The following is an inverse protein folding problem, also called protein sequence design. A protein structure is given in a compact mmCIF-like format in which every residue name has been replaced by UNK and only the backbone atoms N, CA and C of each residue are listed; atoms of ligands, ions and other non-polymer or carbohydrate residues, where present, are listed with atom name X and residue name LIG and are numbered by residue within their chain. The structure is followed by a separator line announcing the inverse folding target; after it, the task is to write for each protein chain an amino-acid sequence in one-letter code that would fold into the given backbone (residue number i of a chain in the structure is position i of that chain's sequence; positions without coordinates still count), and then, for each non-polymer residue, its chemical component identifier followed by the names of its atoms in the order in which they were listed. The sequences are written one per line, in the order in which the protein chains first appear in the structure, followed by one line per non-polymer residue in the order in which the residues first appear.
data_IF_099743586108
#
_entry.id   IF_099743586108
#
_cell.length_a   1.000
_cell.length_b   1.000
_cell.length_c   1.000
_cell.angle_alpha   90.00
_cell.angle_beta   90.00
_cell.angle_gamma   90.00
#
_symmetry.space_group_name_H-M   'P 1'
#
loop_
_entity.id
_entity.type
_entity.pdbx_description
1 polymer ?
#
# COMPACT_ATOMS: atom_id res chain seq x y z
N UNK A 1 35.61 -20.88 13.43
CA UNK A 1 34.91 -19.96 13.82
C UNK A 1 34.13 -19.03 12.54
N UNK A 2 35.44 -18.89 11.32
CA UNK A 2 34.33 -18.81 10.09
C UNK A 2 33.11 -19.33 9.54
N UNK A 3 33.07 -20.49 9.97
CA UNK A 3 31.99 -21.12 9.41
C UNK A 3 30.53 -20.81 10.04
N UNK A 4 30.59 -20.22 11.29
CA UNK A 4 29.42 -19.63 11.86
C UNK A 4 29.19 -18.25 11.73
N UNK A 5 30.36 -17.55 11.55
CA UNK A 5 29.85 -16.09 11.37
C UNK A 5 29.45 -15.88 9.81
N UNK A 6 29.34 -17.08 8.94
CA UNK A 6 29.01 -16.90 7.74
C UNK A 6 27.35 -17.00 7.59
N UNK A 7 26.94 -18.15 8.46
CA UNK A 7 25.71 -18.33 9.03
C UNK A 7 24.50 -17.27 9.17
N UNK A 8 25.17 -16.47 10.49
CA UNK A 8 25.15 -15.50 10.72
C UNK A 8 24.83 -14.58 9.90
N UNK A 9 25.40 -14.16 9.13
CA UNK A 9 24.76 -12.85 7.80
C UNK A 9 24.49 -13.47 6.99
N UNK A 10 23.83 -14.53 6.72
CA UNK A 10 23.42 -14.87 5.55
C UNK A 10 21.36 -15.49 6.69
N UNK A 11 21.71 -15.22 7.72
CA UNK A 11 20.12 -15.59 8.43
C UNK A 11 19.82 -14.09 8.28
N UNK A 12 20.89 -13.13 8.77
CA UNK A 12 20.43 -11.80 8.87
C UNK A 12 19.52 -10.92 7.50
N UNK A 13 20.84 -11.33 6.75
CA UNK A 13 20.06 -10.96 5.43
C UNK A 13 18.61 -11.48 4.53
N UNK A 14 18.20 -12.76 4.80
CA UNK A 14 17.26 -13.52 4.91
C UNK A 14 16.31 -12.58 5.56
N UNK A 15 16.23 -12.26 6.94
CA UNK A 15 15.75 -11.20 7.88
C UNK A 15 14.90 -10.10 7.16
N UNK A 16 16.20 -9.23 6.73
CA UNK A 16 15.85 -7.94 5.64
C UNK A 16 15.14 -8.15 5.07
N UNK A 17 15.34 -9.63 3.80
CA UNK A 17 14.41 -9.33 2.51
C UNK A 17 13.04 -9.79 2.78
N UNK A 18 12.93 -10.25 3.88
CA UNK A 18 11.16 -10.68 4.44
C UNK A 18 10.46 -9.75 4.94
N UNK A 19 11.24 -8.69 5.51
CA UNK A 19 11.13 -7.58 6.20
C UNK A 19 10.53 -6.76 5.25
N UNK A 20 11.47 -6.63 4.03
CA UNK A 20 10.80 -5.48 2.93
C UNK A 20 9.71 -5.94 2.03
N UNK A 21 9.57 -7.82 1.86
CA UNK A 21 8.37 -7.93 1.09
C UNK A 21 7.36 -8.09 2.58
N UNK A 22 7.19 -8.11 3.15
CA UNK A 22 6.28 -8.17 4.06
C UNK A 22 5.89 -6.33 4.17
N UNK A 23 6.49 -5.12 4.16
CA UNK A 23 6.14 -4.12 3.99
C UNK A 23 4.95 -4.19 2.68
N UNK A 24 6.18 -4.65 1.48
CA UNK A 24 5.70 -4.46 0.03
C UNK A 24 4.25 -5.40 -0.13
N UNK A 25 3.63 -5.92 0.60
CA UNK A 25 2.66 -6.73 0.75
C UNK A 25 1.50 -5.94 1.10
N UNK A 26 1.25 -4.80 1.81
CA UNK A 26 1.06 -4.29 2.22
C UNK A 26 0.04 -3.37 0.85
N UNK A 27 0.93 -2.88 -0.29
CA UNK A 27 0.88 -1.97 -1.24
C UNK A 27 -0.90 -3.74 -2.38
N UNK A 28 -0.66 -4.77 -2.16
CA UNK A 28 -1.51 -5.51 -2.44
C UNK A 28 -2.39 -5.52 -2.02
N UNK A 29 -2.40 -5.54 -0.60
CA UNK A 29 -3.57 -5.90 0.29
C UNK A 29 -4.24 -4.34 0.09
N UNK A 30 -3.65 -3.67 0.30
CA UNK A 30 -4.56 -2.17 -0.23
C UNK A 30 -5.31 -2.37 -1.29
N UNK A 31 -4.89 -2.57 -2.61
CA UNK A 31 -4.92 -2.71 -3.76
C UNK A 31 -6.32 -4.10 -3.74
N UNK A 32 -6.47 -4.76 -3.08
CA UNK A 32 -7.76 -6.01 -3.05
C UNK A 32 -8.70 -5.47 -2.17
N UNK A 33 -8.12 -4.46 -1.11
CA UNK A 33 -8.83 -3.71 -0.29
C UNK A 33 -10.11 -2.56 -0.96
N UNK A 34 -9.45 -1.82 -2.46
CA UNK A 34 -9.91 -0.63 -2.65
C UNK A 34 -10.73 -1.37 -3.53
N UNK A 35 -10.17 -2.47 -5.02
CA UNK A 35 -11.35 -3.32 -5.11
C UNK A 35 -12.61 -3.81 -4.46
N UNK A 36 -12.38 -4.23 -3.75
CA UNK A 36 -13.30 -4.81 -2.61
C UNK A 36 -14.45 -3.64 -1.81
N UNK A 37 -13.99 -2.93 -1.68
CA UNK A 37 -14.60 -1.55 -1.09
C UNK A 37 -15.66 -0.80 -2.76
N UNK A 38 -15.02 -1.03 -3.57
CA UNK A 38 -15.58 -0.54 -4.59
C UNK A 38 -16.71 -1.24 -4.92
N UNK A 39 -16.53 -2.46 -5.18
CA UNK A 39 -17.71 -3.60 -5.76
C UNK A 39 -18.82 -3.39 -4.45
N UNK A 40 -18.21 -3.61 -3.68
CA UNK A 40 -19.50 -3.29 -2.46
C UNK A 40 -20.46 -1.77 -2.80
N UNK A 41 -19.88 -0.98 -2.88
CA UNK A 41 -20.82 0.46 -3.35
C UNK A 41 -21.74 0.34 -4.47
N UNK A 42 -20.58 -0.54 -5.19
CA UNK A 42 -21.18 -0.75 -6.98
C UNK A 42 -22.62 -1.50 -6.96
N UNK A 43 -22.33 -2.40 -6.41
CA UNK A 43 -23.42 -3.82 -5.99
C UNK A 43 -24.64 -3.05 -4.99
N UNK A 44 -24.23 -2.65 -3.78
CA UNK A 44 -25.36 -2.52 -2.73
C UNK A 44 -25.80 -1.10 -2.41
N UNK A 45 -25.06 -0.30 -3.02
CA UNK A 45 -24.65 1.47 -2.89
C UNK A 45 -24.86 1.60 -1.75
N UNK A 46 -23.56 1.02 -0.74
CA UNK A 46 -23.54 1.15 0.71
C UNK A 46 -22.24 2.57 0.35
N UNK A 47 -22.75 3.53 0.76
CA UNK A 47 -22.13 4.49 0.65
C UNK A 47 -20.98 4.76 1.95
N UNK A 48 -20.70 3.86 2.96
CA UNK A 48 -19.44 3.91 4.05
C UNK A 48 -18.63 3.33 3.34
N UNK A 49 -17.50 3.58 3.26
CA UNK A 49 -16.44 2.33 3.21
C UNK A 49 -15.21 2.04 4.10
N UNK A 50 -15.34 0.99 4.91
CA UNK A 50 -14.81 0.79 6.17
C UNK A 50 -13.25 0.68 5.75
N UNK A 51 -13.04 0.27 4.53
CA UNK A 51 -11.13 0.21 4.22
C UNK A 51 -11.14 0.80 2.75
N UNK A 52 -11.54 1.86 1.91
CA UNK A 52 -11.63 2.20 0.67
C UNK A 52 -10.44 3.58 0.55
N UNK A 53 -9.81 3.74 -0.51
CA UNK A 53 -8.96 4.52 -1.14
C UNK A 53 -9.96 5.90 -0.69
N UNK A 54 -9.36 6.90 -0.72
CA UNK A 54 -9.74 8.15 -0.76
C UNK A 54 -10.08 8.86 -2.37
N UNK A 55 -8.98 8.19 -3.44
CA UNK A 55 -9.88 8.23 -5.20
C UNK A 55 -11.39 7.49 -5.11
N UNK A 56 -11.23 6.53 -4.54
CA UNK A 56 -12.71 5.94 -5.03
C UNK A 56 -13.70 6.67 -4.39
N UNK A 57 -13.27 7.32 -3.11
CA UNK A 57 -14.89 7.98 -2.92
C UNK A 57 -14.82 8.97 -3.85
N UNK A 58 -13.72 9.80 -3.95
CA UNK A 58 -13.92 10.74 -5.02
C UNK A 58 -14.29 10.59 -6.64
N UNK A 59 -14.28 9.13 -7.19
CA UNK A 59 -14.98 8.80 -8.21
C UNK A 59 -16.38 8.35 -7.83
N UNK A 60 -16.80 7.94 -6.74
CA UNK A 60 -17.99 7.43 -6.84
C UNK A 60 -18.65 8.61 -6.49
N UNK A 61 -18.22 9.70 -5.52
CA UNK A 61 -19.26 10.62 -5.37
C UNK A 61 -19.42 11.59 -6.75
N UNK A 62 -18.69 11.75 -7.83
CA UNK A 62 -18.80 12.33 -9.32
C UNK A 62 -19.76 11.10 -9.91
N UNK A 63 -19.79 9.81 -9.73
CA UNK A 63 -20.55 9.01 -9.90
C UNK A 63 -22.09 9.59 -9.41
N UNK A 64 -22.17 9.24 -8.29
CA UNK A 64 -23.65 9.93 -7.57
C UNK A 64 -24.02 11.08 -8.07
N UNK A 65 -23.44 12.02 -8.24
CA UNK A 65 -24.01 13.12 -8.72
C UNK A 65 -24.43 13.65 -10.05
N UNK A 66 -23.87 12.45 -10.70
CA UNK A 66 -24.07 12.24 -12.19
C UNK A 66 -25.38 11.45 -12.46
N UNK A 67 -25.25 10.65 -11.41
CA UNK A 67 -26.96 10.21 -11.28
C UNK A 67 -27.10 8.94 -12.71
N UNK A 68 -26.25 8.51 -13.05
CA UNK A 68 -26.14 7.54 -14.08
C UNK A 68 -25.58 6.11 -14.17
N UNK A 69 -25.78 5.53 -14.38
CA UNK A 69 -25.00 3.82 -14.79
C UNK A 69 -23.57 3.55 -15.27
N UNK A 70 -23.31 4.98 -16.27
CA UNK A 70 -22.08 5.30 -16.89
C UNK A 70 -21.07 6.17 -16.29
N UNK A 71 -21.12 6.38 -15.21
CA UNK A 71 -20.74 7.19 -13.92
C UNK A 71 -20.20 6.04 -12.93
N UNK A 72 -21.44 5.48 -12.59
CA UNK A 72 -20.88 4.16 -11.71
C UNK A 72 -19.97 3.25 -12.24
N UNK A 73 -20.34 2.91 -13.56
CA UNK A 73 -19.28 2.04 -14.41
C UNK A 73 -18.23 2.37 -14.22
N UNK A 74 -17.74 3.80 -14.85
CA UNK A 74 -16.59 5.06 -14.68
C UNK A 74 -15.84 4.58 -13.19
N UNK A 75 -16.63 5.51 -12.17
CA UNK A 75 -15.66 5.13 -11.02
C UNK A 75 -15.50 3.81 -10.66
N UNK A 76 -16.43 2.79 -10.57
CA UNK A 76 -15.84 1.30 -10.89
C UNK A 76 -14.33 0.84 -11.53
N UNK A 77 -14.61 0.87 -12.78
CA UNK A 77 -12.95 1.37 -13.41
C UNK A 77 -12.20 1.94 -13.17
N UNK A 78 -11.51 3.22 -12.64
CA UNK A 78 -10.86 3.84 -12.15
C UNK A 78 -10.69 3.35 -10.50
N UNK A 79 -11.22 2.82 -9.54
CA UNK A 79 -10.79 1.83 -8.85
C UNK A 79 -10.39 0.74 -9.21
N UNK A 80 -10.28 -0.05 -10.25
CA UNK A 80 -9.29 -0.97 -10.73
C UNK A 80 -7.92 -0.33 -10.89
N UNK A 81 -8.27 0.42 -11.60
CA UNK A 81 -6.91 1.18 -12.53
C UNK A 81 -5.73 1.49 -11.46
N UNK A 82 -6.25 2.14 -10.12
CA UNK A 82 -5.50 2.53 -9.00
C UNK A 82 -5.48 1.34 -8.11
N UNK A 83 -6.26 -0.04 -8.07
CA UNK A 83 -5.71 -0.78 -7.38
C UNK A 83 -4.53 -1.55 -8.21
N UNK A 84 -4.50 -1.28 -9.31
CA UNK A 84 -3.35 -2.35 -10.60
C UNK A 84 -2.08 -0.81 -10.52
N UNK A 85 -2.39 -0.12 -9.94
CA UNK A 85 -1.22 0.84 -9.97
C UNK A 85 -0.34 0.95 -8.49
N UNK A 86 -1.48 0.60 -7.73
CA UNK A 86 -1.11 -0.04 -6.20
C UNK A 86 -0.24 -1.23 -6.39
N UNK A 87 -0.61 -2.22 -7.35
CA UNK A 87 0.09 -3.76 -7.03
C UNK A 87 0.83 -3.78 -8.08
N UNK A 88 1.38 -3.01 -8.85
CA UNK A 88 2.39 -2.47 -9.62
C UNK A 88 3.74 -2.11 -8.87
N UNK A 89 3.50 -1.35 -7.83
CA UNK A 89 4.54 -0.16 -7.11
C UNK A 89 4.55 -1.54 -6.01
N UNK A 90 3.65 -2.27 -5.54
CA UNK A 90 4.27 -3.30 -4.90
C UNK A 90 4.84 -4.71 -5.32
N UNK A 91 4.55 -4.65 -6.88
CA UNK A 91 5.58 -5.43 -7.45
C UNK A 91 6.85 -5.28 -7.63
N UNK A 92 7.34 -3.65 -8.19
CA UNK A 92 8.81 -3.72 -8.35
C UNK A 92 9.33 -3.23 -6.82
N UNK A 93 8.70 -2.77 -5.57
CA UNK A 93 8.97 -2.59 -4.32
C UNK A 93 9.03 -4.09 -3.58
N UNK A 94 9.05 -5.36 -3.86
CA UNK A 94 9.25 -6.20 -3.46
C UNK A 94 10.70 -7.08 -4.31
N UNK A 95 11.28 -5.95 -5.64
CA UNK A 95 12.17 -6.20 -5.96
C UNK A 95 13.28 -5.29 -5.60
N UNK A 96 12.88 -4.86 -4.11
CA UNK A 96 14.32 -3.73 -3.52
C UNK A 96 14.30 -2.12 -4.22
N UNK A 97 13.70 -1.92 -5.08
CA UNK A 97 13.26 -0.71 -5.14
C UNK A 97 12.80 0.25 -4.65
N UNK A 98 13.51 1.35 -3.75
CA UNK A 98 13.59 1.73 -2.61
C UNK A 98 12.79 3.09 -3.29
N UNK A 99 13.01 3.99 -4.64
CA UNK A 99 12.31 4.63 -5.01
C UNK A 99 11.10 4.45 -5.17
N UNK A 100 10.85 3.36 -5.53
CA UNK A 100 9.29 2.60 -5.95
C UNK A 100 8.33 2.77 -4.44
N UNK A 101 9.12 2.05 -3.34
CA UNK A 101 8.45 2.46 -2.02
C UNK A 101 8.41 3.77 -1.96
N UNK A 102 8.68 4.61 -1.84
CA UNK A 102 9.17 5.87 -1.49
C UNK A 102 7.59 6.56 -2.49
N UNK A 103 7.59 6.53 -3.42
CA UNK A 103 6.54 6.70 -4.81
C UNK A 103 5.12 6.22 -4.16
N UNK A 104 5.12 4.87 -4.02
CA UNK A 104 4.21 3.83 -3.27
C UNK A 104 3.49 4.48 -2.08
N UNK A 105 4.52 5.14 -0.71
CA UNK A 105 4.28 5.87 0.22
C UNK A 105 3.40 6.89 0.13
N UNK A 106 3.96 7.54 -0.82
CA UNK A 106 3.78 9.57 -0.74
C UNK A 106 2.30 9.36 -1.90
N UNK A 107 1.97 8.33 -2.98
CA UNK A 107 0.71 8.31 -3.45
C UNK A 107 -0.22 7.57 -2.34
N UNK A 108 0.40 7.05 -1.66
CA UNK A 108 -0.87 6.23 -0.60
C UNK A 108 -1.20 7.27 0.55
N UNK A 109 -0.25 8.28 1.19
CA UNK A 109 -0.68 9.11 2.32
C UNK A 109 -1.34 10.14 1.37
N UNK A 110 -1.23 10.49 0.14
CA UNK A 110 -2.11 11.87 -0.26
C UNK A 110 -3.28 11.03 -0.73
N UNK A 111 -3.64 10.03 -1.07
CA UNK A 111 -4.67 9.25 -1.01
C UNK A 111 -5.71 9.31 0.43
N UNK A 112 -4.82 8.61 1.53
CA UNK A 112 -5.69 8.98 2.59
C UNK A 112 -5.71 10.71 3.34
N UNK A 113 -5.08 12.04 2.77
CA UNK A 113 -5.73 12.97 3.29
C UNK A 113 -7.27 13.60 2.32
N UNK A 114 -7.09 12.73 1.22
CA UNK A 114 -8.20 12.57 0.60
C UNK A 114 -9.74 12.22 1.85
N UNK A 115 -9.41 11.38 1.84
CA UNK A 115 -10.33 10.95 3.17
C UNK A 115 -10.71 11.75 4.49
N UNK A 116 -9.76 12.38 4.61
CA UNK A 116 -10.16 13.72 5.88
C UNK A 116 -11.20 14.76 4.91
N UNK A 117 -11.19 15.27 4.05
CA UNK A 117 -12.07 15.74 3.17
C UNK A 117 -13.80 15.19 3.07
N UNK A 118 -13.59 13.93 3.02
CA UNK A 118 -14.69 13.12 3.66
C UNK A 118 -15.03 12.71 4.81
N UNK A 119 -14.59 13.34 6.29
CA UNK A 119 -14.85 12.94 7.20
C UNK A 119 -14.69 11.12 7.53
N UNK A 120 -13.85 10.14 6.65
CA UNK A 120 -13.97 9.23 6.72
C UNK A 120 -12.41 8.67 7.59
N UNK A 121 -12.90 8.85 9.06
CA UNK A 121 -11.72 8.81 9.99
C UNK A 121 -11.37 7.38 10.06
N UNK A 122 -12.40 6.48 9.65
CA UNK A 122 -11.89 5.32 10.01
C UNK A 122 -10.89 4.35 9.13
N UNK A 123 -10.99 4.55 7.99
CA UNK A 123 -10.62 4.56 6.73
C UNK A 123 -9.08 5.46 6.83
N UNK A 124 -9.25 6.38 7.12
CA UNK A 124 -7.79 7.63 7.28
C UNK A 124 -6.95 6.67 8.43
N UNK A 125 -7.28 6.13 9.74
CA UNK A 125 -6.26 5.52 10.56
C UNK A 125 -6.07 4.29 10.24
N UNK A 126 -7.00 3.65 9.30
CA UNK A 126 -6.08 2.46 8.57
C UNK A 126 -5.53 2.19 7.99
N UNK A 127 -5.25 3.90 6.85
CA UNK A 127 -4.43 4.35 6.31
C UNK A 127 -3.18 4.54 6.95
N UNK A 128 -2.79 5.19 8.11
CA UNK A 128 -1.64 5.02 8.90
C UNK A 128 -1.72 4.19 9.18
N UNK A 129 -1.89 2.75 9.56
CA UNK A 129 -1.51 2.28 10.02
C UNK A 129 -0.85 0.96 9.08
N UNK A 130 -1.57 0.64 7.74
CA UNK A 130 -0.81 0.18 6.43
C UNK A 130 -0.24 0.76 6.47
N UNK A 131 0.38 2.49 6.33
CA UNK A 131 1.64 3.63 5.99
C UNK A 131 2.80 2.98 6.98
N UNK A 132 2.20 2.49 8.01
CA UNK A 132 3.68 2.15 9.42
C UNK A 132 4.16 0.62 8.67
N UNK A 133 3.53 -0.57 8.16
CA UNK A 133 4.16 -1.14 7.80
C UNK A 133 4.74 -1.12 6.42
N UNK A 134 4.47 -0.01 5.77
CA UNK A 134 4.98 -0.18 4.43
C UNK A 134 6.34 0.61 4.64
N UNK A 135 6.10 2.00 5.77
CA UNK A 135 7.58 2.33 6.13
C UNK A 135 8.79 1.62 7.20
N UNK A 136 8.18 0.54 7.31
CA UNK A 136 9.02 -0.71 7.98
C UNK A 136 9.77 -1.63 6.80
N UNK A 137 8.88 -1.87 5.77
CA UNK A 137 8.91 -2.59 4.33
C UNK A 137 10.35 -1.40 3.91
N UNK A 138 10.39 -0.29 3.34
CA UNK A 138 11.27 0.68 3.14
C UNK A 138 12.59 0.97 3.69
N UNK A 139 12.49 0.70 5.40
CA UNK A 139 13.50 0.83 5.80
C UNK A 139 14.23 -0.77 5.85
N UNK A 140 13.54 -1.55 6.28
CA UNK A 140 14.29 -2.69 5.38
C UNK A 140 14.85 -3.07 4.09
N UNK A 141 14.13 -2.60 3.34
CA UNK A 141 14.97 -2.48 1.75
C UNK A 141 16.11 -1.57 2.00
N UNK A 142 16.30 -0.51 2.37
CA UNK A 142 17.78 0.22 2.35
C UNK A 142 18.52 -0.51 3.63
N UNK A 143 18.44 -0.89 4.44
CA UNK A 143 19.38 -1.69 5.39
C UNK A 143 20.18 -2.47 4.58
N UNK A 144 19.27 -3.41 3.47
CA UNK A 144 20.36 -4.37 2.52
C UNK A 144 21.56 -3.92 2.18
N UNK A 145 21.54 -1.94 1.44
CA UNK A 145 22.95 -1.79 1.33
C UNK A 145 23.87 -1.02 2.20
N UNK A 146 23.25 -1.01 3.62
CA UNK A 146 24.02 -0.42 4.68
C UNK A 146 25.40 -0.87 5.01
N UNK A 147 26.04 -1.00 4.81
CA UNK A 147 27.39 -1.83 5.61
C UNK A 147 27.57 -1.65 7.17
N UNK A 148 27.14 -0.64 7.95
CA UNK A 148 26.63 -0.46 9.03
C UNK A 148 26.27 -1.17 10.16
N UNK A 149 25.19 -1.78 9.03
CA UNK A 149 24.24 -2.59 10.01
C UNK A 149 24.63 -4.10 10.22
N UNK A 150 25.72 -4.33 9.52
CA UNK A 150 26.65 -5.69 9.84
C UNK A 150 27.17 -5.48 11.02
N UNK A 151 28.33 -4.52 10.44
CA UNK A 151 29.11 -4.03 11.70
C UNK A 151 28.85 -4.15 12.77
N UNK A 152 27.84 -4.06 13.38
CA UNK A 152 27.14 -3.69 14.78
C UNK A 152 26.72 -5.31 15.26
N UNK A 153 26.39 -6.22 14.39
CA UNK A 153 26.07 -7.72 14.65
C UNK A 153 27.06 -8.53 15.41
N UNK A 154 28.48 -8.60 14.97
CA UNK A 154 29.88 -9.31 14.99
C UNK A 154 30.20 -8.77 16.38
#
# INVERSE_FOLDING_TARGET
MEHAASLTDLNSDEAKVAEMRMGANWFFWIAILAVASSLVVYFYSFTNHVVGLGINHYFESQASIAGNDSGRLFALAMSFVFAAALAGLGYYARKGGDVVFILGAFLYLADGVILLGYREFFAFAFHIFAMYFIFKGLLASRRRYDPSVDATGA
#
